data_IF_838058802112
#
_entry.id   IF_838058802112
#
_cell.length_a   1.000
_cell.length_b   1.000
_cell.length_c   1.000
_cell.angle_alpha   90.00
_cell.angle_beta   90.00
_cell.angle_gamma   90.00
#
_symmetry.space_group_name_H-M   'P 1'
#
loop_
_entity.id
_entity.type
_entity.pdbx_description
1 polymer ?
#
# COMPACT_ATOMS: atom_id res chain seq x y z
N UNK A 1 134.15 -25.75 -23.68
CA UNK A 1 133.23 -24.80 -23.56
C UNK A 1 131.94 -23.85 -24.02
N UNK A 2 132.46 -23.39 -25.77
CA UNK A 2 131.46 -22.49 -26.22
C UNK A 2 129.99 -24.15 -25.97
N UNK A 3 130.31 -24.85 -26.41
CA UNK A 3 129.04 -25.52 -26.77
C UNK A 3 128.00 -26.31 -25.23
N UNK A 4 128.67 -26.14 -24.14
CA UNK A 4 127.82 -26.31 -22.81
C UNK A 4 127.49 -24.46 -22.46
N UNK A 5 127.98 -23.52 -22.99
CA UNK A 5 127.04 -22.04 -23.27
C UNK A 5 126.00 -21.79 -23.80
N UNK A 6 126.22 -22.45 -24.89
CA UNK A 6 125.09 -22.64 -25.62
C UNK A 6 123.91 -23.55 -25.16
N UNK A 7 123.97 -24.84 -25.29
CA UNK A 7 122.91 -25.49 -24.97
C UNK A 7 122.27 -25.34 -23.10
N UNK A 8 123.13 -24.82 -22.56
CA UNK A 8 122.37 -24.19 -21.30
C UNK A 8 121.75 -22.72 -21.55
N UNK A 9 122.19 -22.23 -21.92
CA UNK A 9 121.31 -21.02 -22.43
C UNK A 9 120.04 -21.19 -23.38
N UNK A 10 120.65 -22.38 -24.14
CA UNK A 10 119.20 -22.22 -25.17
C UNK A 10 118.03 -23.19 -24.02
N UNK A 11 118.18 -23.72 -23.41
CA UNK A 11 117.95 -24.82 -21.90
C UNK A 11 117.08 -23.41 -21.21
N UNK A 12 117.74 -22.86 -20.47
CA UNK A 12 117.03 -21.55 -19.96
C UNK A 12 116.11 -20.86 -20.80
N UNK A 13 116.51 -20.44 -22.03
CA UNK A 13 115.55 -19.37 -22.67
C UNK A 13 114.35 -20.73 -22.78
N UNK A 14 114.39 -21.67 -23.32
CA UNK A 14 113.34 -22.60 -23.63
C UNK A 14 112.59 -22.63 -22.19
N UNK A 15 113.43 -22.52 -21.25
CA UNK A 15 112.30 -22.99 -19.79
C UNK A 15 111.64 -21.73 -19.78
N UNK A 16 112.05 -20.36 -19.77
CA UNK A 16 111.72 -19.19 -19.48
C UNK A 16 110.69 -19.18 -20.03
N UNK A 17 111.00 -19.07 -21.69
CA UNK A 17 110.11 -18.90 -22.62
C UNK A 17 108.77 -19.67 -22.01
N UNK A 18 108.60 -21.40 -21.96
CA UNK A 18 107.68 -22.12 -21.60
C UNK A 18 106.71 -21.56 -20.13
N UNK A 19 107.94 -21.37 -19.23
CA UNK A 19 106.84 -20.87 -17.90
C UNK A 19 106.27 -19.44 -18.50
N UNK A 20 106.48 -18.36 -18.86
CA UNK A 20 105.99 -17.26 -19.64
C UNK A 20 105.01 -17.50 -20.29
N UNK A 21 104.97 -18.64 -20.96
CA UNK A 21 104.21 -18.85 -21.99
C UNK A 21 102.63 -19.60 -21.23
N UNK A 22 103.52 -20.67 -20.49
CA UNK A 22 102.28 -21.30 -19.33
C UNK A 22 101.59 -20.36 -18.46
N UNK A 23 102.39 -19.27 -18.05
CA UNK A 23 101.69 -18.62 -17.20
C UNK A 23 100.85 -17.57 -17.27
N UNK A 24 101.67 -17.15 -18.60
CA UNK A 24 100.40 -15.97 -18.95
C UNK A 24 99.28 -16.51 -19.65
N UNK A 25 99.47 -17.94 -21.04
CA UNK A 25 98.22 -18.39 -21.49
C UNK A 25 97.37 -19.12 -19.95
N UNK A 26 97.56 -19.94 -19.52
CA UNK A 26 97.46 -20.28 -18.20
C UNK A 26 96.29 -19.81 -17.64
N UNK A 27 96.88 -19.03 -16.69
CA UNK A 27 96.65 -17.72 -15.74
C UNK A 27 95.38 -16.66 -16.32
N UNK A 28 96.26 -16.31 -17.21
CA UNK A 28 95.75 -14.75 -17.70
C UNK A 28 94.56 -15.18 -18.61
N UNK A 29 94.58 -16.18 -19.63
CA UNK A 29 93.59 -16.61 -20.67
C UNK A 29 92.34 -17.51 -19.76
N UNK A 30 92.89 -18.34 -18.64
CA UNK A 30 91.70 -18.94 -18.19
C UNK A 30 90.94 -18.14 -17.02
N UNK A 31 91.62 -17.34 -16.25
CA UNK A 31 91.16 -16.72 -15.23
C UNK A 31 90.09 -15.69 -16.20
N UNK A 32 90.44 -15.02 -17.29
CA UNK A 32 89.65 -13.71 -18.03
C UNK A 32 88.38 -14.63 -18.52
N UNK A 33 88.25 -15.62 -18.93
CA UNK A 33 87.91 -16.35 -19.64
C UNK A 33 86.54 -16.92 -18.44
N UNK A 34 86.76 -17.76 -17.39
CA UNK A 34 86.17 -17.96 -16.57
C UNK A 34 85.40 -16.71 -16.00
N UNK A 35 86.37 -15.77 -15.92
CA UNK A 35 85.42 -14.38 -15.22
C UNK A 35 84.59 -14.06 -16.31
N UNK A 36 84.74 -13.81 -17.44
CA UNK A 36 83.29 -13.69 -18.62
C UNK A 36 82.63 -14.62 -18.64
N UNK A 37 83.10 -16.30 -18.79
CA UNK A 37 82.08 -16.81 -19.10
C UNK A 37 81.40 -16.65 -17.51
N UNK A 38 81.86 -16.59 -16.04
CA UNK A 38 80.77 -16.82 -15.11
C UNK A 38 80.01 -15.21 -14.80
N UNK A 39 80.63 -14.28 -15.29
CA UNK A 39 80.25 -13.09 -15.15
C UNK A 39 78.80 -13.33 -15.82
N UNK A 40 79.04 -13.01 -17.16
CA UNK A 40 77.92 -13.15 -18.58
C UNK A 40 76.99 -14.33 -18.10
N UNK A 41 77.14 -15.51 -17.48
CA UNK A 41 76.13 -16.40 -17.37
C UNK A 41 75.64 -16.08 -16.22
N UNK A 42 76.17 -15.82 -15.45
CA UNK A 42 75.63 -15.53 -14.06
C UNK A 42 74.62 -14.17 -14.07
N UNK A 43 74.93 -12.94 -14.49
CA UNK A 43 74.63 -11.61 -14.46
C UNK A 43 73.31 -11.99 -15.56
N UNK A 44 73.61 -12.64 -17.30
CA UNK A 44 72.89 -12.61 -18.16
C UNK A 44 71.78 -13.28 -17.39
N UNK A 45 71.84 -15.01 -16.94
CA UNK A 45 70.82 -15.55 -16.68
C UNK A 45 70.32 -15.13 -15.45
N UNK A 46 71.19 -14.86 -14.55
CA UNK A 46 69.94 -14.62 -13.03
C UNK A 46 69.57 -13.11 -12.60
N UNK A 47 69.76 -12.35 -13.55
CA UNK A 47 69.23 -11.13 -13.40
C UNK A 47 68.04 -11.34 -14.16
N UNK A 48 68.52 -11.45 -16.19
CA UNK A 48 67.29 -11.78 -16.52
C UNK A 48 66.18 -12.86 -16.17
N UNK A 49 66.67 -13.61 -16.18
CA UNK A 49 65.34 -14.77 -15.26
C UNK A 49 64.83 -13.92 -13.53
N UNK A 50 65.68 -13.28 -12.79
CA UNK A 50 65.11 -12.78 -11.73
C UNK A 50 64.07 -11.90 -11.96
N UNK A 51 64.75 -10.56 -12.72
CA UNK A 51 63.19 -9.77 -13.05
C UNK A 51 63.07 -9.91 -13.95
N UNK A 52 62.72 -10.66 -15.07
CA UNK A 52 61.44 -10.93 -16.08
C UNK A 52 60.52 -11.85 -15.30
N UNK A 53 60.71 -12.99 -14.22
CA UNK A 53 59.83 -14.01 -13.77
C UNK A 53 59.40 -13.07 -12.60
N UNK A 54 60.42 -12.47 -11.86
CA UNK A 54 59.82 -11.93 -10.75
C UNK A 54 58.85 -10.37 -11.16
N UNK A 55 59.21 -9.48 -12.02
CA UNK A 55 58.53 -8.51 -12.39
C UNK A 55 57.00 -8.68 -13.02
N UNK A 56 57.52 -9.65 -14.60
CA UNK A 56 56.08 -10.12 -15.07
C UNK A 56 55.02 -10.77 -13.81
N UNK A 57 55.33 -11.64 -13.22
CA UNK A 57 54.74 -12.98 -12.48
C UNK A 57 53.74 -12.05 -11.26
N UNK A 58 54.78 -11.06 -10.47
CA UNK A 58 54.73 -10.43 -9.43
C UNK A 58 53.84 -8.72 -10.03
N UNK A 59 53.79 -7.98 -10.65
CA UNK A 59 53.01 -7.06 -11.56
C UNK A 59 51.87 -7.59 -12.01
N UNK A 60 52.34 -8.97 -12.98
CA UNK A 60 50.36 -9.46 -13.52
C UNK A 60 49.41 -9.69 -12.49
N UNK A 61 50.12 -10.69 -11.50
CA UNK A 61 49.31 -11.14 -10.76
C UNK A 61 48.90 -10.14 -9.64
N UNK A 62 49.91 -9.23 -9.11
CA UNK A 62 49.15 -8.39 -8.32
C UNK A 62 48.12 -7.38 -9.03
N UNK A 63 48.80 -6.99 -10.41
CA UNK A 63 47.34 -6.10 -10.98
C UNK A 63 46.29 -6.43 -11.86
N UNK A 64 46.54 -7.84 -11.90
CA UNK A 64 45.18 -8.70 -12.20
C UNK A 64 44.30 -9.11 -11.44
N UNK A 65 45.10 -9.40 -9.91
CA UNK A 65 44.36 -9.87 -9.06
C UNK A 65 43.80 -8.57 -8.48
N UNK A 66 44.69 -7.64 -8.07
CA UNK A 66 44.01 -6.28 -7.90
C UNK A 66 42.82 -5.57 -8.44
N UNK A 67 43.20 -5.46 -9.69
CA UNK A 67 42.55 -4.79 -10.78
C UNK A 67 40.70 -5.36 -10.87
N UNK A 68 41.03 -6.58 -11.21
CA UNK A 68 39.72 -7.55 -11.03
C UNK A 68 39.16 -7.79 -9.71
N UNK A 69 39.66 -7.99 -8.52
CA UNK A 69 38.82 -7.75 -7.14
C UNK A 69 38.60 -7.05 -7.14
N UNK A 70 39.29 -5.33 -7.10
CA UNK A 70 38.60 -4.36 -6.87
C UNK A 70 37.07 -4.04 -7.18
N UNK A 71 37.48 -3.94 -8.68
CA UNK A 71 36.16 -3.83 -10.01
C UNK A 71 35.59 -4.62 -9.86
N UNK A 72 35.14 -5.85 -9.99
CA UNK A 72 34.10 -7.06 -9.69
C UNK A 72 33.88 -6.75 -8.03
N UNK A 73 34.46 -6.73 -7.10
CA UNK A 73 33.53 -6.07 -6.04
C UNK A 73 32.87 -4.78 -5.84
N UNK A 74 34.14 -3.76 -6.34
CA UNK A 74 33.12 -2.60 -5.97
C UNK A 74 32.01 -2.38 -6.92
N UNK A 75 32.40 -2.94 -8.81
CA UNK A 75 31.51 -2.85 -9.02
C UNK A 75 29.93 -3.62 -8.75
N UNK A 76 29.86 -4.78 -8.24
CA UNK A 76 29.14 -5.40 -7.89
C UNK A 76 28.47 -5.27 -6.60
N UNK A 77 29.04 -5.04 -5.34
CA UNK A 77 28.66 -4.65 -4.00
C UNK A 77 27.85 -3.16 -3.98
N UNK A 78 28.60 -1.81 -5.68
CA UNK A 78 27.83 -0.88 -5.84
C UNK A 78 26.67 -1.42 -6.64
N UNK A 79 26.55 -1.92 -7.65
CA UNK A 79 25.29 -2.01 -8.57
C UNK A 79 24.35 -2.88 -7.57
N UNK A 80 24.61 -4.12 -6.98
CA UNK A 80 24.28 -4.47 -6.21
C UNK A 80 23.53 -3.78 -4.91
N UNK A 81 23.97 -3.06 -4.00
CA UNK A 81 23.35 -2.36 -3.33
C UNK A 81 22.89 -0.73 -3.63
N UNK A 82 23.07 -0.56 -4.30
CA UNK A 82 22.65 0.91 -5.61
C UNK A 82 21.20 0.31 -5.69
N UNK A 83 21.22 -0.50 -6.79
CA UNK A 83 20.09 -1.01 -7.23
C UNK A 83 19.12 -1.45 -6.31
N UNK A 84 19.49 -2.45 -5.32
CA UNK A 84 18.66 -3.13 -4.44
C UNK A 84 18.20 -2.24 -3.39
N UNK A 85 19.01 -0.62 -2.66
CA UNK A 85 18.54 0.01 -2.17
C UNK A 85 17.57 0.92 -3.33
N UNK A 86 17.78 1.29 -3.85
CA UNK A 86 16.91 1.88 -5.33
C UNK A 86 15.65 1.50 -4.99
N UNK A 87 15.68 0.34 -5.32
CA UNK A 87 14.32 -0.56 -5.70
C UNK A 87 13.55 -0.87 -4.86
N UNK A 88 13.96 -1.12 -3.66
CA UNK A 88 13.20 -1.09 -2.53
C UNK A 88 12.86 -0.19 -2.04
N UNK A 89 13.46 1.18 -1.44
CA UNK A 89 13.19 2.04 -1.02
C UNK A 89 11.98 2.54 -2.11
N UNK A 90 12.47 2.97 -3.44
CA UNK A 90 11.33 3.47 -4.55
C UNK A 90 10.15 2.93 -3.89
N UNK A 91 10.20 1.24 -4.61
CA UNK A 91 8.59 0.83 -4.45
C UNK A 91 8.21 0.40 -2.99
N UNK A 92 8.94 0.31 -2.05
CA UNK A 92 8.17 0.80 -0.85
C UNK A 92 7.64 1.99 -0.25
N UNK A 93 8.21 2.76 -0.43
CA UNK A 93 7.73 4.17 -0.43
C UNK A 93 6.33 4.34 -1.58
N UNK A 94 6.77 4.25 -2.80
CA UNK A 94 5.84 4.81 -3.78
C UNK A 94 4.65 3.72 -2.89
N UNK A 95 4.54 2.87 -3.20
CA UNK A 95 3.80 1.24 -3.18
C UNK A 95 3.07 2.02 -1.31
N UNK A 96 3.64 2.40 -0.45
CA UNK A 96 2.79 2.44 0.86
C UNK A 96 2.46 4.05 0.81
N UNK A 97 3.10 4.88 0.16
CA UNK A 97 2.11 6.36 -0.24
C UNK A 97 1.14 6.29 -0.99
N UNK A 98 0.68 5.27 -1.74
CA UNK A 98 0.24 5.72 -3.26
C UNK A 98 -1.11 4.73 -2.20
N UNK A 99 -0.75 3.42 -1.95
CA UNK A 99 -2.07 2.53 -1.21
C UNK A 99 -2.38 3.31 -0.39
N UNK A 100 -1.86 3.56 0.51
CA UNK A 100 -2.35 4.49 1.77
C UNK A 100 -3.01 5.82 1.54
N UNK A 101 -2.52 6.13 0.79
CA UNK A 101 -3.21 7.64 0.66
C UNK A 101 -4.11 7.76 -0.81
N UNK A 102 -4.03 6.68 -1.91
CA UNK A 102 -4.96 6.71 -2.64
C UNK A 102 -6.33 5.89 -2.16
N UNK A 103 -6.31 5.32 -1.05
CA UNK A 103 -7.18 4.10 -0.97
C UNK A 103 -7.68 4.88 0.70
N UNK A 104 -7.14 5.84 1.80
CA UNK A 104 -7.95 6.81 2.39
C UNK A 104 -8.75 7.93 1.88
N UNK A 105 -7.89 8.34 0.40
CA UNK A 105 -8.53 9.66 0.08
C UNK A 105 -10.06 8.96 -0.98
N UNK A 106 -9.67 8.01 -1.24
CA UNK A 106 -10.89 7.16 -2.08
C UNK A 106 -12.11 7.02 -1.07
N UNK A 107 -11.39 6.13 -0.24
CA UNK A 107 -12.61 5.41 0.84
C UNK A 107 -13.26 6.68 1.79
N UNK A 108 -12.28 7.77 1.88
CA UNK A 108 -13.49 9.04 2.99
C UNK A 108 -14.08 9.34 1.67
N UNK A 109 -13.79 10.12 0.89
CA UNK A 109 -14.86 10.54 -0.66
C UNK A 109 -15.99 9.61 -0.89
N UNK A 110 -15.73 8.29 -1.03
CA UNK A 110 -16.36 7.35 -1.57
C UNK A 110 -17.59 7.27 -0.13
N UNK A 111 -17.51 7.54 0.76
CA UNK A 111 -18.16 7.59 2.33
C UNK A 111 -18.92 8.77 2.13
N UNK A 112 -18.39 9.82 1.86
CA UNK A 112 -19.05 10.95 1.90
C UNK A 112 -19.73 11.85 1.40
N UNK A 113 -19.68 10.84 -0.01
CA UNK A 113 -20.29 10.98 -1.36
C UNK A 113 -21.77 9.78 -1.13
N UNK A 114 -21.30 8.82 -0.32
CA UNK A 114 -22.63 7.47 -0.25
C UNK A 114 -23.78 8.21 1.11
N UNK A 115 -22.96 8.87 2.05
CA UNK A 115 -23.81 9.66 3.49
C UNK A 115 -24.68 10.63 2.96
N UNK A 116 -23.82 11.36 1.86
CA UNK A 116 -24.88 12.64 1.70
C UNK A 116 -26.14 12.31 0.61
N UNK A 117 -25.84 10.96 -0.16
CA UNK A 117 -27.17 10.33 -0.86
C UNK A 117 -27.99 9.76 -0.30
N UNK A 118 -27.39 8.96 0.87
CA UNK A 118 -28.39 8.33 1.93
C UNK A 118 -29.38 9.57 2.53
N UNK A 119 -28.59 10.75 3.21
CA UNK A 119 -29.40 11.87 3.82
C UNK A 119 -30.29 12.37 2.36
N UNK A 120 -30.01 13.03 1.16
CA UNK A 120 -31.02 13.18 0.27
C UNK A 120 -32.12 12.23 0.17
N UNK A 121 -31.96 10.76 -0.09
CA UNK A 121 -33.08 10.25 0.00
C UNK A 121 -33.82 9.98 1.58
N UNK A 122 -33.28 10.22 2.67
CA UNK A 122 -34.00 10.10 3.61
C UNK A 122 -35.30 11.38 4.04
N UNK A 123 -34.34 12.66 3.26
CA UNK A 123 -35.43 14.04 3.42
C UNK A 123 -36.27 14.10 2.07
N UNK A 124 -35.83 13.06 0.82
CA UNK A 124 -36.68 12.94 -0.10
C UNK A 124 -38.55 11.99 0.42
N UNK A 125 -37.78 10.57 0.85
CA UNK A 125 -38.53 9.95 1.78
C UNK A 125 -39.72 10.79 2.62
N UNK A 126 -38.90 11.77 3.98
CA UNK A 126 -39.59 11.96 4.57
C UNK A 126 -40.99 13.22 4.11
N UNK A 127 -40.02 14.13 3.11
CA UNK A 127 -40.93 14.85 2.00
C UNK A 127 -42.00 14.06 1.53
N UNK A 128 -42.41 12.61 0.98
CA UNK A 128 -42.96 12.10 0.05
C UNK A 128 -44.13 11.71 0.79
N UNK A 129 -43.81 10.91 2.44
CA UNK A 129 -44.90 10.89 3.52
C UNK A 129 -45.39 11.80 4.22
N UNK A 130 -44.78 12.88 4.21
CA UNK A 130 -45.48 14.09 4.51
C UNK A 130 -46.70 14.36 3.65
N UNK A 131 -46.51 14.78 2.30
CA UNK A 131 -47.13 14.81 1.14
C UNK A 131 -48.30 13.86 0.72
N UNK A 132 -47.84 12.17 1.33
CA UNK A 132 -49.21 11.30 1.12
C UNK A 132 -50.21 11.72 2.67
N UNK A 133 -49.15 12.35 3.77
CA UNK A 133 -50.37 12.25 5.15
C UNK A 133 -50.97 12.76 4.84
N UNK A 134 -50.84 14.36 4.69
CA UNK A 134 -51.49 15.79 4.36
C UNK A 134 -52.83 15.60 3.72
N UNK A 135 -53.73 14.60 2.51
CA UNK A 135 -54.58 14.32 2.08
C UNK A 135 -55.68 13.54 3.05
N UNK A 136 -55.01 12.24 3.41
CA UNK A 136 -54.98 11.22 4.15
C UNK A 136 -56.13 12.34 5.27
N UNK A 137 -55.13 12.89 6.25
CA UNK A 137 -54.97 13.61 7.28
C UNK A 137 -56.60 14.53 7.13
N UNK A 138 -56.39 15.44 6.24
CA UNK A 138 -57.86 16.38 5.63
C UNK A 138 -58.87 15.40 5.79
N UNK A 139 -59.14 14.35 4.90
CA UNK A 139 -59.96 13.39 4.73
C UNK A 139 -60.57 13.18 5.82
N UNK A 140 -59.63 12.17 6.57
CA UNK A 140 -60.25 11.84 7.50
C UNK A 140 -60.91 12.71 8.66
N UNK A 141 -59.73 13.59 8.89
CA UNK A 141 -60.06 14.29 10.59
C UNK A 141 -60.84 15.33 10.03
N UNK A 142 -60.97 15.95 8.72
CA UNK A 142 -61.83 17.14 8.03
C UNK A 142 -63.41 17.11 7.43
N UNK A 143 -63.01 16.37 6.97
CA UNK A 143 -64.05 15.34 6.03
C UNK A 143 -65.03 14.09 6.73
N UNK A 144 -64.26 13.67 6.99
CA UNK A 144 -65.04 11.94 7.47
C UNK A 144 -66.00 12.41 9.06
N UNK A 145 -65.15 12.93 10.04
CA UNK A 145 -65.15 13.83 11.27
C UNK A 145 -66.66 14.50 10.76
N UNK A 146 -66.47 15.89 10.40
CA UNK A 146 -67.57 16.61 9.75
C UNK A 146 -68.82 16.06 9.53
N UNK A 147 -68.55 15.42 8.22
CA UNK A 147 -69.82 14.67 7.96
C UNK A 147 -70.47 14.29 9.02
N UNK A 148 -69.65 12.84 9.75
CA UNK A 148 -70.00 12.41 10.44
C UNK A 148 -70.80 12.91 11.90
N UNK A 149 -70.31 14.09 12.36
CA UNK A 149 -70.71 14.06 13.43
C UNK A 149 -72.02 15.02 12.87
N UNK A 150 -71.63 15.79 11.58
CA UNK A 150 -73.01 16.57 11.21
C UNK A 150 -74.51 15.72 11.37
N UNK A 151 -74.07 14.61 10.33
CA UNK A 151 -75.40 13.12 10.12
C UNK A 151 -75.66 12.77 11.17
N UNK A 152 -74.45 12.56 12.59
CA UNK A 152 -75.12 12.15 13.57
C UNK A 152 -75.96 12.98 14.76
N UNK A 153 -75.63 14.44 14.45
CA UNK A 153 -76.25 15.45 14.69
C UNK A 153 -78.08 15.46 14.25
N UNK A 154 -78.26 15.61 13.24
CA UNK A 154 -79.51 15.62 11.78
C UNK A 154 -80.28 14.38 12.61
N UNK A 155 -79.47 12.98 13.05
CA UNK A 155 -80.18 12.28 13.05
C UNK A 155 -80.58 11.97 14.73
N UNK A 156 -79.64 12.35 15.56
CA UNK A 156 -80.41 12.70 17.10
C UNK A 156 -81.51 14.03 16.96
N UNK A 157 -81.44 14.89 16.25
CA UNK A 157 -82.64 15.80 16.02
C UNK A 157 -83.48 15.58 15.12
N UNK A 158 -83.29 14.76 14.36
CA UNK A 158 -84.77 14.25 13.82
C UNK A 158 -84.98 13.15 15.02
N UNK A 159 -84.44 12.35 15.43
CA UNK A 159 -84.74 11.28 16.22
C UNK A 159 -85.76 11.27 17.24
N UNK A 160 -84.12 12.32 18.37
CA UNK A 160 -85.10 13.50 19.26
C UNK A 160 -86.64 14.20 19.22
N UNK A 161 -87.04 14.97 17.97
CA UNK A 161 -88.00 15.97 17.44
C UNK A 161 -88.86 14.61 17.32
N UNK A 162 -88.70 14.03 16.61
CA UNK A 162 -89.96 12.91 16.31
C UNK A 162 -90.21 11.78 17.44
N UNK A 163 -89.70 11.40 18.44
CA UNK A 163 -89.71 10.77 19.70
C UNK A 163 -90.23 11.47 20.59
N UNK A 164 -90.31 12.93 21.10
CA UNK A 164 -90.52 13.24 21.76
C UNK A 164 -92.05 14.10 21.37
N UNK A 165 -91.86 14.55 20.12
CA UNK A 165 -93.23 14.73 19.61
C UNK A 165 -94.49 13.73 19.59
N UNK A 166 -94.11 12.98 18.74
CA UNK A 166 -94.99 11.48 18.93
C UNK A 166 -95.26 11.24 20.15
N UNK A 167 -94.10 10.83 20.93
CA UNK A 167 -94.32 10.31 22.64
C UNK A 167 -95.03 11.40 23.28
N UNK A 168 -94.66 12.63 23.70
CA UNK A 168 -95.44 13.56 24.52
C UNK A 168 -96.96 13.93 23.98
N UNK A 169 -96.99 13.56 22.30
CA UNK A 169 -98.84 13.79 21.73
C UNK A 169 -98.98 12.57 22.21
N UNK A 170 -99.28 11.30 21.87
CA UNK A 170 -99.27 10.06 22.16
C UNK A 170 -99.60 9.86 23.73
N UNK A 171 -98.54 10.18 24.42
CA UNK A 171 -98.36 10.18 26.13
C UNK A 171 -99.42 11.44 26.47
N UNK A 172 -99.60 12.59 26.08
CA UNK A 172 -100.47 13.73 26.69
C UNK A 172 -101.83 13.46 25.99
N UNK A 173 -102.43 13.04 25.15
CA UNK A 173 -103.30 12.69 24.43
C UNK A 173 -104.36 11.43 25.01
N UNK A 174 -103.35 10.45 25.23
CA UNK A 174 -103.92 9.05 25.67
C UNK A 174 -103.72 9.37 27.37
N UNK A 175 -103.20 10.11 27.90
CA UNK A 175 -103.59 10.38 29.25
C UNK A 175 -104.37 11.37 29.44
N UNK A 176 -104.68 12.59 28.60
CA UNK A 176 -105.71 13.23 28.98
C UNK A 176 -106.78 12.33 28.41
N UNK A 177 -106.98 11.93 27.32
CA UNK A 177 -108.21 11.44 27.00
C UNK A 177 -108.84 10.29 28.04
N UNK A 178 -107.86 9.55 28.48
CA UNK A 178 -108.21 8.51 29.90
C UNK A 178 -108.52 9.38 31.21
N UNK A 179 -107.94 10.46 31.30
CA UNK A 179 -108.49 11.67 32.53
C UNK A 179 -109.60 12.09 32.60
N UNK A 180 -109.83 12.33 31.25
CA UNK A 180 -110.86 13.40 30.99
C UNK A 180 -112.13 12.05 30.84
N UNK A 181 -111.79 11.15 30.33
CA UNK A 181 -113.41 10.17 30.08
C UNK A 181 -113.10 9.25 31.55
N UNK A 182 -112.41 9.22 32.41
CA UNK A 182 -112.90 8.84 33.60
C UNK A 182 -113.30 9.80 34.48
N UNK A 183 -112.80 11.28 34.60
CA UNK A 183 -113.70 12.49 35.00
C UNK A 183 -115.20 12.15 34.55
N UNK A 184 -115.02 12.25 33.42
CA UNK A 184 -116.39 12.09 32.52
C UNK A 184 -117.13 11.18 32.74
N UNK A 185 -117.15 10.13 33.08
CA UNK A 185 -117.59 8.67 33.32
C UNK A 185 -118.25 9.23 34.93
N UNK A 186 -117.16 9.84 35.56
CA UNK A 186 -117.61 9.68 37.23
C UNK A 186 -118.73 10.80 37.42
N UNK A 187 -118.37 11.62 36.66
CA UNK A 187 -119.22 13.20 36.50
C UNK A 187 -120.92 12.98 35.95
N UNK A 188 -120.86 11.94 34.92
CA UNK A 188 -122.08 11.31 34.22
C UNK A 188 -122.82 10.76 35.51
N UNK A 189 -122.21 9.80 35.55
CA UNK A 189 -122.82 8.59 36.76
C UNK A 189 -123.48 9.06 38.18
N UNK A 190 -123.72 10.56 38.00
CA UNK A 190 -124.05 11.29 39.18
C UNK A 190 -125.18 11.82 38.86
N UNK A 191 -125.14 12.28 37.64
CA UNK A 191 -126.67 13.14 37.20
C UNK A 191 -127.93 11.70 36.11
N UNK A 192 -127.59 10.83 36.29
CA UNK A 192 -128.52 9.62 35.93
C UNK A 192 -129.37 9.19 36.70
N UNK A 193 -128.85 8.89 38.27
CA UNK A 193 -129.88 8.53 38.98
C UNK A 193 -130.28 9.33 40.25
N UNK A 194 -131.72 10.03 40.24
CA UNK A 194 -132.64 10.31 41.11
C UNK A 194 -132.33 12.13 41.39
#
# INVERSE_FOLDING_TARGET
MRVCVRTYVRACVRACVRAYIYTYIHTYIHACMHACIHTYKHTYIHTYKHTYIHTYIHTYKHTYIHTYIHTYIHTYIHTYIHTYITYYIHTYIHTYIHTHIHTYIYKYMHTYIHTSKTYINTVHTYIHTYITYIPSYIHTYYIHTYIHTYTTYIHTYIHTYIHTYIHTYIHTYIHTYIHTSYIHTYKNNKYIHT
#
